data_IF_434357402845
#
_entry.id   IF_434357402845
#
_cell.length_a   1.000
_cell.length_b   1.000
_cell.length_c   1.000
_cell.angle_alpha   90.00
_cell.angle_beta   90.00
_cell.angle_gamma   90.00
#
_symmetry.space_group_name_H-M   'P 1'
#
loop_
_entity.id
_entity.type
_entity.pdbx_description
1 polymer ?
#
# COMPACT_ATOMS: atom_id res chain seq x y z
N UNK A 1 -13.26 10.83 -12.17
CA UNK A 1 -11.42 11.22 -11.66
C UNK A 1 -11.11 12.80 -11.97
N UNK A 2 -11.02 13.54 -10.85
CA UNK A 2 -10.08 15.02 -11.15
C UNK A 2 -9.01 14.76 -11.85
N UNK A 3 -9.05 15.50 -12.79
CA UNK A 3 -7.86 15.73 -13.63
C UNK A 3 -6.51 16.06 -13.08
N UNK A 4 -6.44 15.99 -11.79
CA UNK A 4 -5.71 16.96 -10.78
C UNK A 4 -4.92 15.32 -10.40
N UNK A 5 -5.71 14.25 -9.74
CA UNK A 5 -5.29 12.99 -8.84
C UNK A 5 -5.00 12.08 -10.33
N UNK A 6 -5.48 12.55 -11.49
CA UNK A 6 -4.93 11.25 -12.81
C UNK A 6 -3.60 12.03 -12.60
N UNK A 7 -2.94 12.97 -12.30
CA UNK A 7 -1.59 13.20 -12.63
C UNK A 7 -0.48 12.14 -11.69
N UNK A 8 -1.31 12.01 -10.12
CA UNK A 8 -0.61 11.38 -9.27
C UNK A 8 -0.05 9.99 -9.76
N UNK A 9 -1.20 9.44 -10.55
CA UNK A 9 -0.41 8.05 -11.61
C UNK A 9 0.49 8.40 -13.12
N UNK A 10 1.21 9.64 -13.18
CA UNK A 10 2.00 9.71 -14.15
C UNK A 10 2.85 9.64 -13.89
N UNK A 11 4.00 8.38 -13.12
CA UNK A 11 4.67 8.14 -12.53
C UNK A 11 5.59 7.72 -13.38
N UNK A 12 7.23 8.28 -13.47
CA UNK A 12 8.12 8.09 -14.34
C UNK A 12 8.52 6.59 -14.49
N UNK A 13 8.84 6.12 -13.37
CA UNK A 13 9.20 5.00 -12.57
C UNK A 13 8.30 4.05 -14.17
N UNK A 14 6.89 3.95 -14.36
CA UNK A 14 6.51 2.95 -15.14
C UNK A 14 7.44 3.28 -16.42
N UNK A 15 7.26 4.51 -17.07
CA UNK A 15 7.63 4.72 -18.48
C UNK A 15 9.26 4.16 -18.50
N UNK A 16 9.82 4.57 -17.41
CA UNK A 16 11.26 4.15 -17.82
C UNK A 16 11.98 3.13 -17.64
N UNK A 17 10.65 1.94 -16.99
CA UNK A 17 11.15 0.40 -16.95
C UNK A 17 10.13 -0.12 -17.79
N UNK A 18 9.25 0.63 -19.13
CA UNK A 18 9.18 0.19 -20.15
C UNK A 18 7.36 -0.72 -19.13
N UNK A 19 6.76 -0.23 -18.17
CA UNK A 19 5.32 -0.35 -18.01
C UNK A 19 4.64 0.39 -19.29
N UNK A 20 3.31 -0.44 -19.59
CA UNK A 20 2.21 -0.44 -20.26
C UNK A 20 0.84 0.06 -19.30
N UNK A 21 0.15 1.60 -19.24
CA UNK A 21 -0.79 1.45 -18.63
C UNK A 21 -2.32 1.12 -19.86
N UNK A 22 -2.37 0.12 -19.20
CA UNK A 22 -3.72 -0.60 -19.89
C UNK A 22 -5.03 -0.39 -18.81
N UNK A 23 -6.50 -0.50 -19.34
CA UNK A 23 -7.78 -0.42 -18.91
C UNK A 23 -8.26 -1.87 -18.82
N UNK A 24 -8.35 -2.61 -17.81
CA UNK A 24 -9.11 -3.82 -17.26
C UNK A 24 -10.41 -3.69 -18.22
N UNK A 25 -10.61 -5.31 -18.77
CA UNK A 25 -11.56 -5.61 -19.54
C UNK A 25 -13.11 -6.17 -18.55
N UNK A 26 -12.64 -6.53 -17.22
CA UNK A 26 -13.66 -6.77 -16.55
C UNK A 26 -14.27 -5.30 -15.27
N UNK A 27 -13.23 -4.65 -14.77
CA UNK A 27 -13.58 -4.10 -13.77
C UNK A 27 -13.19 -2.27 -14.26
N UNK A 28 -13.33 -2.50 -15.28
CA UNK A 28 -12.54 -0.64 -16.41
C UNK A 28 -11.66 -0.30 -15.28
N UNK A 29 -11.18 -0.35 -14.18
CA UNK A 29 -9.89 0.13 -13.51
C UNK A 29 -8.74 0.38 -14.42
N UNK A 30 -8.14 1.35 -14.60
CA UNK A 30 -6.73 1.34 -15.40
C UNK A 30 -5.89 0.90 -14.09
N UNK A 31 -4.58 0.20 -14.97
CA UNK A 31 -3.46 -0.41 -14.53
C UNK A 31 -2.32 -0.37 -14.91
N UNK A 32 -1.27 -1.00 -14.38
CA UNK A 32 0.25 -0.77 -15.10
C UNK A 32 0.78 -2.31 -15.11
N UNK A 33 1.35 -2.53 -15.89
CA UNK A 33 1.95 -4.18 -16.29
C UNK A 33 3.22 -3.70 -17.02
N UNK A 34 4.22 -5.14 -17.33
CA UNK A 34 5.14 -5.35 -18.37
C UNK A 34 4.45 -6.36 -19.25
N UNK A 35 3.61 -7.28 -19.36
CA UNK A 35 3.09 -8.01 -20.12
C UNK A 35 1.82 -7.42 -20.87
N UNK A 36 2.34 -7.10 -22.69
CA UNK A 36 1.44 -6.65 -23.47
C UNK A 36 0.38 -7.13 -23.48
N UNK A 37 0.33 -8.71 -23.49
CA UNK A 37 -1.36 -9.25 -23.71
C UNK A 37 -1.72 -9.35 -22.17
N UNK A 38 -2.21 -8.85 -20.95
CA UNK A 38 -2.54 -8.79 -20.15
C UNK A 38 -3.68 -8.34 -20.02
N UNK A 39 -5.17 -8.62 -19.84
CA UNK A 39 -6.24 -7.76 -20.52
C UNK A 39 -6.86 -7.63 -19.18
N UNK A 40 -6.10 -8.14 -17.91
CA UNK A 40 -7.37 -8.05 -16.75
C UNK A 40 -6.35 -7.57 -15.69
N UNK A 41 -6.43 -6.71 -14.64
CA UNK A 41 -5.35 -6.12 -13.70
C UNK A 41 -5.21 -6.86 -12.80
N UNK A 42 -5.62 -8.09 -12.59
CA UNK A 42 -4.49 -9.27 -11.68
C UNK A 42 -4.92 -9.01 -10.37
N UNK A 43 -6.55 -8.91 -10.63
CA UNK A 43 -6.86 -8.74 -9.12
C UNK A 43 -8.35 -9.82 -9.04
N UNK A 44 -9.13 -9.92 -8.16
CA UNK A 44 -10.08 -10.65 -7.96
C UNK A 44 -11.17 -9.81 -7.80
N UNK A 45 -12.51 -10.33 -8.30
CA UNK A 45 -12.43 -11.03 -9.44
C UNK A 45 -11.97 -11.24 -10.84
N UNK A 46 -11.62 -10.32 -10.94
CA UNK A 46 -10.53 -10.06 -12.47
C UNK A 46 -9.53 -11.08 -12.64
N UNK A 47 -9.34 -12.05 -12.40
CA UNK A 47 -8.15 -12.72 -12.20
C UNK A 47 -8.24 -14.20 -10.97
N UNK A 48 -7.80 -15.30 -11.70
CA UNK A 48 -8.12 -16.39 -10.47
C UNK A 48 -6.64 -16.21 -10.08
N UNK A 49 -6.84 -16.81 -8.74
CA UNK A 49 -5.19 -16.66 -7.93
C UNK A 49 -4.15 -17.71 -8.89
N UNK A 50 -3.06 -17.78 -8.89
CA UNK A 50 -2.23 -18.43 -9.47
C UNK A 50 -0.92 -19.00 -9.32
N UNK A 51 -0.35 -18.11 -8.26
CA UNK A 51 0.24 -18.67 -6.80
C UNK A 51 0.02 -19.92 -6.37
N UNK A 52 -0.94 -20.63 -6.09
CA UNK A 52 -1.65 -22.03 -5.37
C UNK A 52 -1.05 -22.94 -6.07
N UNK A 53 0.03 -24.14 -5.68
CA UNK A 53 0.68 -24.72 -5.74
C UNK A 53 2.14 -24.16 -6.57
N UNK A 54 2.23 -23.13 -7.01
CA UNK A 54 3.46 -22.45 -7.89
C UNK A 54 3.84 -20.82 -6.87
N UNK A 55 4.39 -20.88 -6.26
CA UNK A 55 5.08 -19.72 -5.21
C UNK A 55 5.75 -19.36 -6.05
N UNK A 56 5.73 -17.72 -6.25
CA UNK A 56 5.94 -16.10 -6.72
C UNK A 56 7.29 -15.94 -5.82
N UNK A 57 7.44 -16.19 -4.69
CA UNK A 57 8.71 -15.82 -4.18
C UNK A 57 9.69 -16.97 -4.38
N UNK A 58 11.15 -16.42 -4.50
CA UNK A 58 12.26 -17.30 -4.46
C UNK A 58 12.49 -18.50 -3.47
N UNK A 59 12.08 -18.35 -1.74
CA UNK A 59 11.53 -19.23 -1.28
C UNK A 59 10.37 -19.15 -0.28
N UNK A 60 10.05 -20.24 0.32
CA UNK A 60 9.45 -19.49 1.34
C UNK A 60 9.67 -18.88 2.38
N UNK A 61 8.51 -17.95 2.97
CA UNK A 61 9.35 -17.03 4.48
C UNK A 61 7.97 -17.39 5.54
N UNK A 62 8.61 -17.42 6.75
CA UNK A 62 7.99 -17.51 7.77
C UNK A 62 7.11 -16.47 8.44
N UNK A 63 6.65 -16.02 8.93
CA UNK A 63 5.68 -14.48 9.55
C UNK A 63 6.92 -13.47 10.24
N UNK A 64 7.49 -14.59 11.09
CA UNK A 64 8.87 -13.73 11.66
C UNK A 64 10.08 -13.10 10.77
N UNK A 65 9.91 -14.29 9.77
CA UNK A 65 10.89 -13.94 8.53
C UNK A 65 10.87 -12.75 7.91
N UNK A 66 9.83 -12.97 7.77
CA UNK A 66 9.13 -12.01 6.13
C UNK A 66 8.87 -10.26 7.23
N UNK A 67 8.70 -10.57 8.39
CA UNK A 67 8.87 -9.14 8.94
C UNK A 67 10.25 -8.61 9.04
N UNK A 68 10.89 -9.84 9.06
CA UNK A 68 12.30 -8.92 9.52
C UNK A 68 13.14 -8.56 8.01
N UNK A 69 13.11 -8.65 7.28
CA UNK A 69 13.35 -8.74 5.83
C UNK A 69 12.55 -7.58 5.26
N UNK A 70 11.20 -7.69 5.55
CA UNK A 70 10.61 -5.88 5.23
C UNK A 70 11.44 -4.98 5.70
N UNK A 71 10.99 -5.01 7.06
CA UNK A 71 11.96 -4.51 8.22
C UNK A 71 13.30 -3.52 7.70
N UNK A 72 14.02 -4.67 8.08
CA UNK A 72 15.97 -4.55 7.11
C UNK A 72 15.90 -4.29 6.38
N UNK A 73 14.89 -4.49 5.16
CA UNK A 73 15.01 -3.60 4.22
C UNK A 73 14.70 -1.87 4.16
N UNK A 74 14.07 -1.55 4.82
CA UNK A 74 13.96 0.13 4.64
C UNK A 74 14.53 0.48 5.37
N UNK A 75 15.25 -0.17 6.69
CA UNK A 75 16.84 0.27 7.75
C UNK A 75 17.61 0.58 6.65
N UNK A 76 17.42 -0.33 5.80
CA UNK A 76 19.11 0.07 4.83
C UNK A 76 18.95 1.22 4.19
N UNK A 77 17.32 1.71 3.31
CA UNK A 77 17.06 2.64 2.68
C UNK A 77 17.03 3.96 3.63
N UNK A 78 17.73 3.99 5.22
CA UNK A 78 17.32 4.82 6.15
C UNK A 78 15.78 5.18 6.61
N UNK A 79 15.44 4.41 6.56
CA UNK A 79 13.87 4.10 7.49
C UNK A 79 14.45 4.28 8.65
N UNK A 80 13.55 5.30 9.37
CA UNK A 80 14.01 4.36 11.04
C UNK A 80 12.91 3.58 11.53
N UNK A 81 12.96 2.09 12.37
CA UNK A 81 12.32 1.35 12.48
C UNK A 81 11.99 1.80 14.13
N UNK A 82 10.30 1.47 13.82
CA UNK A 82 9.67 1.92 15.28
C UNK A 82 9.01 0.91 15.69
N UNK A 83 8.84 1.09 16.95
CA UNK A 83 8.23 -0.72 17.69
C UNK A 83 6.11 -0.11 16.97
N UNK A 84 5.54 -1.69 16.86
CA UNK A 84 3.90 -1.34 16.92
C UNK A 84 3.48 -0.68 17.97
N UNK A 85 2.32 0.22 17.45
CA UNK A 85 1.33 0.78 18.19
C UNK A 85 0.59 -0.21 18.92
N UNK A 86 -0.50 -0.47 20.06
CA UNK A 86 -1.44 -1.65 20.35
C UNK A 86 -2.43 -1.60 19.60
N UNK A 87 -3.11 -2.48 19.51
CA UNK A 87 -4.53 -3.06 18.56
C UNK A 87 -5.27 -1.77 19.02
N UNK A 88 -5.58 -1.33 20.29
CA UNK A 88 -6.27 -0.61 20.53
C UNK A 88 -6.08 0.99 20.38
N UNK A 89 -7.20 2.35 19.89
CA UNK A 89 -6.47 3.56 19.40
C UNK A 89 -6.53 4.51 20.36
N UNK A 90 -5.96 4.18 21.56
CA UNK A 90 -6.05 5.23 22.73
C UNK A 90 -5.39 6.95 22.40
N UNK A 91 -4.60 6.55 21.08
CA UNK A 91 -4.12 8.21 21.04
C UNK A 91 -5.33 8.79 20.07
N UNK A 92 -6.82 8.85 20.19
CA UNK A 92 -7.28 9.44 18.94
C UNK A 92 -8.76 8.90 19.59
N UNK A 93 -10.06 9.34 18.87
CA UNK A 93 -11.36 9.16 19.82
C UNK A 93 -12.19 9.34 18.89
N UNK A 94 -11.91 8.80 17.51
CA UNK A 94 -13.10 8.47 16.00
C UNK A 94 -13.24 7.15 15.45
N UNK A 95 -11.81 6.36 16.27
CA UNK A 95 -12.22 4.82 15.95
C UNK A 95 -11.35 4.37 17.18
N UNK A 96 -11.89 3.00 17.61
CA UNK A 96 -11.62 1.52 18.23
C UNK A 96 -10.43 1.51 18.31
N UNK A 97 -10.14 0.74 17.47
CA UNK A 97 -9.03 -0.39 16.90
C UNK A 97 -7.86 0.39 15.81
N UNK A 98 -7.10 -0.01 15.89
CA UNK A 98 -6.06 0.36 15.03
C UNK A 98 -6.24 -0.77 13.42
N UNK A 99 -6.36 0.33 12.20
CA UNK A 99 -7.44 0.05 10.93
C UNK A 99 -6.38 -0.56 9.96
N UNK A 100 -5.12 0.15 9.84
CA UNK A 100 -3.98 0.79 8.89
C UNK A 100 -3.06 0.90 10.06
N UNK A 101 -1.25 0.75 9.53
CA UNK A 101 -0.40 1.07 9.80
C UNK A 101 -0.20 3.18 9.81
N UNK A 102 -1.20 3.42 8.91
CA UNK A 102 -1.36 4.93 8.90
C UNK A 102 -1.54 5.57 10.19
N UNK A 103 -2.96 5.02 10.85
CA UNK A 103 -3.81 5.25 11.72
C UNK A 103 -3.76 5.21 12.93
N UNK A 104 -1.70 5.24 13.32
CA UNK A 104 -0.93 5.73 14.69
C UNK A 104 -0.50 6.71 14.39
N UNK A 105 -0.23 7.27 13.14
CA UNK A 105 -0.25 8.55 12.84
C UNK A 105 -1.07 9.88 12.75
N UNK A 106 -2.21 9.31 12.79
CA UNK A 106 -3.61 9.87 12.72
C UNK A 106 -4.21 10.08 13.90
N UNK A 107 -4.90 11.61 14.02
CA UNK A 107 -5.01 12.35 13.11
C UNK A 107 -3.80 13.47 12.97
N UNK A 108 -3.05 13.36 14.26
CA UNK A 108 -2.38 14.22 14.60
C UNK A 108 -1.13 14.83 13.53
N UNK A 109 -0.17 13.83 13.26
CA UNK A 109 0.89 13.84 12.73
C UNK A 109 1.00 14.17 11.22
N UNK A 110 -0.43 13.81 10.81
CA UNK A 110 -1.13 13.89 9.60
C UNK A 110 -1.72 15.11 9.28
N UNK A 111 -2.06 15.48 10.53
CA UNK A 111 -2.44 17.72 10.22
C UNK A 111 -1.32 18.41 10.24
N UNK A 112 -0.16 17.83 10.50
CA UNK A 112 1.28 18.59 10.98
C UNK A 112 1.53 19.48 12.42
N UNK A 113 0.22 18.85 13.41
CA UNK A 113 0.60 19.22 15.03
C UNK A 113 1.42 18.57 15.54
N UNK A 114 1.86 17.47 15.29
CA UNK A 114 3.28 16.94 16.87
C UNK A 114 4.00 16.36 14.94
N UNK A 115 5.24 16.22 15.60
CA UNK A 115 6.17 15.74 14.46
C UNK A 115 6.13 14.06 14.68
N UNK A 116 5.97 13.43 13.22
CA UNK A 116 6.13 11.59 13.27
C UNK A 116 7.73 11.58 14.28
N UNK A 117 7.64 10.42 14.68
CA UNK A 117 8.27 9.60 15.86
C UNK A 117 9.76 9.80 14.91
N UNK A 118 9.74 9.04 13.50
CA UNK A 118 10.97 9.53 12.60
C UNK A 118 10.48 9.80 11.39
N UNK A 119 11.19 10.18 10.41
CA UNK A 119 10.89 10.63 9.13
C UNK A 119 11.87 10.38 8.10
N UNK A 120 12.10 9.49 6.89
CA UNK A 120 10.67 8.86 6.70
C UNK A 120 11.03 7.67 8.16
N UNK A 121 10.19 6.55 8.51
CA UNK A 121 9.78 5.49 9.34
C UNK A 121 9.53 4.10 8.56
N UNK A 122 9.72 2.78 9.34
CA UNK A 122 9.06 1.39 8.61
C UNK A 122 8.54 0.64 9.85
N UNK A 123 7.58 0.19 9.58
CA UNK A 123 6.54 -0.22 11.20
C UNK A 123 6.19 -1.71 10.42
N UNK A 124 5.77 -2.35 11.22
CA UNK A 124 4.84 -3.74 11.32
C UNK A 124 3.55 -3.68 12.20
N UNK A 125 2.67 -3.20 11.35
CA UNK A 125 1.78 -2.93 12.67
C UNK A 125 0.89 -3.84 12.78
N UNK A 126 0.36 -4.60 13.95
CA UNK A 126 -0.90 -5.16 14.04
C UNK A 126 -2.61 -4.42 13.69
N UNK A 127 -2.82 -4.74 12.69
CA UNK A 127 -4.35 -4.16 12.41
C UNK A 127 -5.57 -5.14 12.58
N UNK A 128 -6.42 -4.62 13.22
CA UNK A 128 -8.10 -5.16 12.92
C UNK A 128 -9.16 -4.61 12.22
N UNK A 129 -10.04 -5.49 11.40
CA UNK A 129 -10.24 -4.96 10.42
C UNK A 129 -11.43 -5.62 10.33
N UNK A 130 -12.94 -5.51 10.95
CA UNK A 130 -14.07 -6.22 11.22
C UNK A 130 -15.15 -5.65 9.50
N UNK A 131 -14.80 -5.12 9.20
CA UNK A 131 -15.29 -4.70 7.59
C UNK A 131 -15.76 -5.96 6.89
N UNK A 132 -14.61 -6.62 6.66
CA UNK A 132 -14.40 -7.65 6.13
C UNK A 132 -15.08 -9.09 7.01
N UNK A 133 -15.44 -8.69 7.80
CA UNK A 133 -15.62 -10.33 8.82
C UNK A 133 -16.47 -11.16 8.02
N UNK A 134 -17.17 -10.97 7.28
CA UNK A 134 -18.04 -11.87 6.90
C UNK A 134 -17.36 -13.04 4.93
N UNK A 135 -16.45 -12.03 5.02
CA UNK A 135 -15.46 -12.73 4.09
C UNK A 135 -14.18 -13.40 4.57
N UNK A 136 -14.08 -13.57 6.07
CA UNK A 136 -12.92 -14.25 6.53
C UNK A 136 -13.53 -15.87 6.81
N UNK A 137 -12.48 -16.54 5.89
CA UNK A 137 -12.46 -18.13 5.30
C UNK A 137 -13.48 -18.32 4.09
N UNK A 138 -14.18 -17.16 3.54
CA UNK A 138 -14.50 -17.65 2.49
C UNK A 138 -13.55 -17.32 1.42
N UNK A 139 -12.71 -15.95 1.14
CA UNK A 139 -12.16 -15.53 0.21
C UNK A 139 -11.02 -16.44 0.61
N UNK A 140 -10.27 -16.91 1.49
CA UNK A 140 -9.07 -17.66 1.85
C UNK A 140 -7.80 -16.64 1.48
N UNK A 141 -8.40 -15.26 1.64
CA UNK A 141 -7.27 -14.34 1.52
C UNK A 141 -7.49 -13.05 2.76
N UNK A 142 -8.83 -12.65 3.19
CA UNK A 142 -9.42 -12.11 4.07
C UNK A 142 -8.85 -12.56 5.78
N UNK A 143 -8.74 -11.19 6.57
CA UNK A 143 -8.41 -12.00 8.33
C UNK A 143 -9.10 -10.69 9.23
N UNK A 144 -9.18 -11.16 10.00
CA UNK A 144 -9.86 -10.15 11.24
C UNK A 144 -8.72 -9.18 11.68
N UNK A 145 -7.47 -10.15 11.86
CA UNK A 145 -6.09 -9.19 12.76
C UNK A 145 -5.07 -9.96 11.84
N UNK A 146 -4.35 -8.88 11.11
CA UNK A 146 -3.15 -9.39 10.26
C UNK A 146 -1.93 -7.84 10.31
N UNK A 147 -0.99 -7.99 10.27
CA UNK A 147 0.04 -6.88 10.55
C UNK A 147 -0.02 -6.51 8.93
N UNK A 148 -0.01 -5.35 9.19
CA UNK A 148 0.07 -4.49 7.54
C UNK A 148 1.45 -3.20 8.22
N UNK A 149 2.58 -4.24 7.43
CA UNK A 149 3.85 -3.41 7.27
C UNK A 149 3.91 -2.52 6.67
N UNK A 150 4.07 -1.48 7.10
CA UNK A 150 4.57 -0.01 6.03
C UNK A 150 5.76 0.91 6.46
N UNK A 151 5.74 1.71 5.20
CA UNK A 151 7.18 2.54 5.66
C UNK A 151 6.30 4.17 5.08
N UNK A 152 6.58 4.75 5.72
CA UNK A 152 5.67 6.30 5.79
C UNK A 152 6.81 7.61 5.86
N UNK A 153 6.64 8.37 4.74
CA UNK A 153 7.13 9.89 4.89
C UNK A 153 6.04 10.98 4.75
N UNK A 154 6.30 11.56 6.03
CA UNK A 154 5.44 12.89 5.72
C UNK A 154 6.26 14.16 5.21
N UNK A 155 5.76 14.33 4.48
CA UNK A 155 6.37 15.76 3.57
C UNK A 155 5.51 16.62 4.28
N UNK A 156 6.15 18.07 4.05
CA UNK A 156 5.75 19.30 4.73
C UNK A 156 6.28 20.12 3.81
N UNK A 157 5.92 21.68 3.31
CA UNK A 157 6.68 22.73 2.68
C UNK A 157 7.73 23.24 3.20
N UNK A 158 8.14 22.69 4.38
CA UNK A 158 9.75 22.86 5.11
C UNK A 158 10.29 21.56 5.06
N UNK A 159 10.01 20.50 4.99
CA UNK A 159 11.22 18.88 5.08
C UNK A 159 10.35 18.26 3.95
N UNK A 160 10.80 17.56 2.64
CA UNK A 160 10.45 17.20 1.40
C UNK A 160 11.60 15.84 1.83
N UNK A 161 10.97 14.64 1.85
CA UNK A 161 11.46 13.08 2.02
C UNK A 161 11.90 12.62 0.67
N UNK A 162 10.66 11.80 0.34
CA UNK A 162 10.27 11.31 -0.84
C UNK A 162 8.82 11.36 -1.56
N UNK A 163 8.51 10.89 -3.06
CA UNK A 163 7.19 10.97 -3.26
C UNK A 163 6.81 9.85 -4.08
N UNK A 164 5.62 10.03 -4.78
CA UNK A 164 5.34 8.67 -5.69
C UNK A 164 6.12 7.81 -6.31
N UNK A 165 7.68 8.45 -7.02
CA UNK A 165 8.40 7.51 -7.75
C UNK A 165 9.20 7.13 -6.54
N UNK A 166 9.52 7.46 -5.49
CA UNK A 166 10.35 6.49 -4.40
C UNK A 166 9.87 5.40 -3.81
N UNK A 167 8.36 6.02 -4.01
CA UNK A 167 7.26 4.67 -3.31
C UNK A 167 7.53 3.36 -4.15
N UNK A 168 7.03 4.01 -5.29
CA UNK A 168 6.61 3.16 -6.24
C UNK A 168 7.85 1.79 -6.81
N UNK A 169 9.48 2.83 -6.70
CA UNK A 169 10.80 2.29 -6.63
C UNK A 169 10.90 1.07 -5.59
N UNK A 170 10.10 1.34 -4.08
CA UNK A 170 10.95 0.88 -3.24
C UNK A 170 9.99 -0.29 -3.38
N UNK A 171 8.53 -0.28 -3.35
CA UNK A 171 7.93 -1.52 -3.83
C UNK A 171 8.46 -2.42 -4.65
N UNK A 172 8.78 -2.27 -6.17
CA UNK A 172 9.61 -2.51 -6.77
C UNK A 172 10.54 -3.62 -6.81
N UNK A 173 11.45 -2.82 -5.59
CA UNK A 173 12.47 -3.16 -5.49
C UNK A 173 12.64 -4.59 -4.25
N UNK A 174 11.64 -4.20 -3.24
CA UNK A 174 11.29 -4.88 -2.24
C UNK A 174 10.89 -6.82 -3.09
N UNK A 175 9.75 -6.65 -3.79
CA UNK A 175 9.05 -7.74 -4.34
C UNK A 175 9.89 -8.31 -5.67
N UNK A 176 11.02 -7.69 -6.48
CA UNK A 176 11.84 -8.07 -7.39
C UNK A 176 12.83 -8.40 -6.70
N UNK A 177 13.73 -7.64 -5.77
CA UNK A 177 15.11 -7.91 -5.71
C UNK A 177 15.08 -9.07 -3.94
N UNK A 178 14.67 -8.75 -3.63
CA UNK A 178 14.11 -9.36 -1.70
C UNK A 178 13.51 -10.22 -2.15
N UNK A 179 12.26 -10.01 -2.64
CA UNK A 179 11.58 -11.67 -2.52
C UNK A 179 11.88 -12.39 -3.62
N UNK A 180 12.18 -11.88 -5.24
CA UNK A 180 12.26 -12.60 -6.10
C UNK A 180 11.03 -13.24 -6.96
N UNK A 181 10.17 -12.18 -7.00
CA UNK A 181 9.02 -11.68 -7.44
C UNK A 181 9.22 -11.36 -9.10
N UNK A 182 9.28 -12.41 -9.94
CA UNK A 182 9.73 -11.77 -11.69
C UNK A 182 8.06 -10.61 -11.47
N UNK A 183 9.42 -9.57 -11.99
CA UNK A 183 8.20 -8.30 -12.52
C UNK A 183 6.92 -8.74 -13.39
N UNK A 184 7.66 -9.12 -14.52
CA UNK A 184 6.30 -9.43 -15.10
C UNK A 184 5.27 -9.89 -14.44
N UNK A 185 4.85 -10.23 -13.46
CA UNK A 185 3.73 -11.32 -12.77
C UNK A 185 2.98 -10.06 -11.35
N UNK A 186 3.49 -8.49 -11.59
CA UNK A 186 3.71 -7.41 -11.35
C UNK A 186 2.43 -6.93 -11.88
N UNK A 187 1.35 -6.48 -10.98
CA UNK A 187 0.67 -5.15 -11.45
C UNK A 187 0.24 -4.00 -10.66
N UNK A 188 0.43 -2.77 -11.13
CA UNK A 188 -0.19 -1.40 -10.00
C UNK A 188 -1.28 -0.95 -10.76
N UNK A 189 -2.71 -1.31 -10.25
CA UNK A 189 -3.83 -1.33 -10.49
C UNK A 189 -4.33 0.20 -9.35
N UNK A 190 -4.94 1.61 -10.40
CA UNK A 190 -4.82 2.04 -10.04
C UNK A 190 -6.45 2.18 -9.29
N UNK A 191 -6.42 2.95 -7.98
CA UNK A 191 -7.79 3.13 -7.22
C UNK A 191 -8.12 4.54 -6.51
N UNK A 192 -8.55 4.82 -5.29
CA UNK A 192 -8.71 5.55 -4.56
C UNK A 192 -8.48 4.76 -3.31
N UNK A 193 -7.96 5.32 -1.84
CA UNK A 193 -7.95 5.07 -0.71
C UNK A 193 -8.88 6.08 -0.03
N UNK A 194 -9.67 5.92 0.93
CA UNK A 194 -10.10 6.82 1.98
C UNK A 194 -10.25 6.07 3.34
N UNK A 195 -9.99 6.14 4.72
CA UNK A 195 -9.55 6.03 5.76
C UNK A 195 -9.34 6.90 7.36
N UNK A 196 -9.96 6.79 8.09
CA UNK A 196 -9.35 7.76 9.18
C UNK A 196 -9.41 9.28 9.10
N UNK A 197 -9.99 9.93 8.63
CA UNK A 197 -9.83 11.25 7.95
C UNK A 197 -8.96 11.78 7.22
N UNK A 198 -8.46 10.60 6.39
CA UNK A 198 -7.47 11.05 4.93
C UNK A 198 -8.06 10.19 3.78
N UNK A 199 -7.31 10.50 2.83
CA UNK A 199 -7.61 9.89 1.61
C UNK A 199 -6.45 10.18 0.09
N UNK A 200 -6.43 9.34 -0.87
CA UNK A 200 -5.95 9.53 -1.40
C UNK A 200 -5.79 8.43 -2.71
N UNK A 201 -5.09 8.88 -3.81
CA UNK A 201 -4.96 8.43 -5.12
C UNK A 201 -3.69 7.30 -4.35
N UNK A 202 -4.00 5.96 -5.21
CA UNK A 202 -3.53 4.68 -4.75
C UNK A 202 -3.08 3.65 -5.87
N UNK A 203 -1.68 3.10 -5.62
CA UNK A 203 -1.89 1.99 -6.20
C UNK A 203 -2.04 0.55 -5.93
N UNK A 204 -2.85 -0.72 -5.92
CA UNK A 204 -2.53 -1.47 -5.66
C UNK A 204 -1.87 -2.05 -6.39
N UNK A 205 -1.32 -2.80 -5.47
CA UNK A 205 -0.12 -3.83 -6.41
C UNK A 205 -0.64 -5.46 -5.99
N UNK A 206 -0.20 -6.19 -7.28
CA UNK A 206 -1.15 -7.40 -7.52
C UNK A 206 -0.10 -8.16 -8.14
N UNK A 207 0.02 -9.65 -7.31
CA UNK A 207 0.81 -10.67 -7.74
C UNK A 207 0.26 -11.90 -7.74
N UNK A 208 0.04 -12.47 -9.00
CA UNK A 208 -0.06 -13.85 -8.96
C UNK A 208 -2.03 -14.05 -8.81
N UNK A 209 -2.61 -12.73 -9.32
CA UNK A 209 -4.39 -12.74 -8.45
C UNK A 209 -4.34 -12.04 -7.16
N UNK A 210 -3.15 -11.99 -6.40
CA UNK A 210 -3.52 -11.76 -4.82
C UNK A 210 -3.08 -10.19 -4.82
N UNK A 211 -3.65 -9.16 -4.26
CA UNK A 211 -3.15 -7.86 -3.69
C UNK A 211 -2.55 -7.73 -2.49
N UNK A 212 -1.11 -7.60 -2.25
CA UNK A 212 -0.15 -7.75 -1.78
C UNK A 212 0.36 -6.35 -1.14
N UNK A 213 0.52 -5.78 -1.58
CA UNK A 213 0.66 -3.66 -0.77
C UNK A 213 -0.25 -2.64 -1.56
N UNK A 214 -0.57 -2.05 -0.98
CA UNK A 214 -1.20 -0.65 -1.13
C UNK A 214 -0.31 0.54 -0.97
N UNK A 215 -0.30 1.16 -1.96
CA UNK A 215 0.52 2.21 -1.98
C UNK A 215 -0.35 3.37 -1.99
N UNK A 216 -0.80 4.23 -1.07
CA UNK A 216 -1.32 5.38 -0.86
C UNK A 216 0.09 6.84 -1.04
N UNK A 217 -0.73 7.88 -1.78
CA UNK A 217 -0.22 9.38 -2.02
C UNK A 217 -1.00 9.90 -1.18
N UNK A 218 -1.55 10.05 0.07
CA UNK A 218 -1.88 11.06 1.25
C UNK A 218 -2.08 12.24 0.32
N UNK A 219 -2.91 13.14 -0.15
CA UNK A 219 -3.25 14.28 -0.41
C UNK A 219 -4.39 15.11 -0.23
N UNK A 220 -5.22 14.40 0.03
CA UNK A 220 -6.66 14.72 0.25
C UNK A 220 -6.78 14.42 2.39
N UNK A 221 -7.72 15.62 2.31
CA UNK A 221 -7.88 15.71 3.53
C UNK A 221 -9.42 15.38 3.85
N UNK A 222 -10.46 14.52 4.67
CA UNK A 222 -12.32 15.04 4.97
C UNK A 222 -12.22 16.31 5.51
N UNK A 223 -13.12 16.83 4.53
CA UNK A 223 -14.06 18.25 5.71
C UNK A 223 -15.42 18.11 5.99
N UNK A 224 -15.51 19.01 7.13
CA UNK A 224 -16.65 18.71 8.13
C UNK A 224 -17.97 17.97 7.09
N UNK A 225 -18.01 18.17 5.98
CA UNK A 225 -19.59 17.57 5.69
C UNK A 225 -19.12 16.60 4.68
N UNK A 226 -17.67 15.76 4.98
CA UNK A 226 -17.70 14.91 4.25
C UNK A 226 -17.14 14.21 3.15
N UNK A 227 -16.49 15.60 2.27
CA UNK A 227 -15.95 15.75 1.02
C UNK A 227 -14.35 15.70 1.17
N UNK A 228 -13.95 14.95 0.22
CA UNK A 228 -12.30 15.68 0.46
C UNK A 228 -11.83 16.60 -0.08
N UNK A 229 -10.95 17.48 0.53
CA UNK A 229 -9.99 18.56 0.02
C UNK A 229 -8.79 17.77 -1.19
N UNK A 230 -8.80 17.98 -2.82
CA UNK A 230 -7.63 18.28 -3.28
C UNK A 230 -6.37 19.12 -2.72
#
# INVERSE_FOLDING_TARGET
MDSKLQKEFDISFFKEHGYIRKKCKVCNSYFWTLDEKKEVCGDQPCSPFSFIGKPLTKKPFTLSEMREVFLSFFERHSHTRINPYPVVARWRKDIYLTIASIADFQPHVTAGIVPPPANPLVISQPSIRLNDLEEVGISGRHLTIFEMMGHHAFNSRDKFVYWTEETVSYCNDFLTKELGINEREITYKESLWEGGGNAGPCLEVLAGGLEVATLVFMSLEEKENGDYLI
#
